data_IF_775646919104
#
_entry.id   IF_775646919104
#
_cell.length_a   1.000
_cell.length_b   1.000
_cell.length_c   1.000
_cell.angle_alpha   90.00
_cell.angle_beta   90.00
_cell.angle_gamma   90.00
#
_symmetry.space_group_name_H-M   'P 1'
#
loop_
_entity.id
_entity.type
_entity.pdbx_description
1 polymer ?
#
# COMPACT_ATOMS: atom_id res chain seq x y z
N UNK A 1 -22.18 -9.22 13.72
CA UNK A 1 -21.38 -8.12 12.99
C UNK A 1 -19.62 -8.52 14.29
N UNK A 2 -19.09 -8.99 13.98
CA UNK A 2 -17.74 -8.88 14.86
C UNK A 2 -17.38 -7.85 14.96
N UNK A 3 -17.60 -7.08 16.09
CA UNK A 3 -16.96 -5.36 16.76
C UNK A 3 -15.50 -5.59 16.05
N UNK A 4 -14.58 -5.57 15.49
CA UNK A 4 -13.47 -5.02 14.55
C UNK A 4 -13.13 -3.77 15.99
N UNK A 5 -12.41 -4.14 17.26
CA UNK A 5 -11.96 -3.42 18.40
C UNK A 5 -10.54 -3.14 17.66
N UNK A 6 -10.11 -1.69 16.81
CA UNK A 6 -9.08 -1.32 16.36
C UNK A 6 -8.29 -0.82 17.90
N UNK A 7 -7.41 -1.76 18.04
CA UNK A 7 -6.07 -1.61 18.96
C UNK A 7 -5.83 -0.70 18.45
N UNK A 8 -5.14 0.64 19.47
CA UNK A 8 -4.38 1.51 19.32
C UNK A 8 -3.25 0.84 18.80
N UNK A 9 -2.73 1.76 17.61
CA UNK A 9 -1.20 1.21 16.71
C UNK A 9 -0.29 1.36 17.90
N UNK A 10 0.45 -0.26 18.34
CA UNK A 10 1.53 0.15 19.12
C UNK A 10 2.57 0.93 18.61
N UNK A 11 2.55 2.30 19.08
CA UNK A 11 3.99 2.73 19.01
C UNK A 11 5.52 2.52 18.94
N UNK A 12 5.40 1.65 19.79
CA UNK A 12 6.80 1.06 19.74
C UNK A 12 7.01 0.19 19.21
N UNK A 13 6.09 -0.81 18.49
CA UNK A 13 6.38 -2.11 17.49
C UNK A 13 6.47 -1.29 16.20
N UNK A 14 5.81 0.12 16.10
CA UNK A 14 5.93 0.54 14.72
C UNK A 14 6.90 1.52 14.41
N UNK A 15 7.54 2.01 15.52
CA UNK A 15 9.27 2.13 15.66
C UNK A 15 10.10 1.87 15.47
N UNK A 16 9.48 0.10 15.98
CA UNK A 16 10.91 -0.73 15.25
C UNK A 16 10.53 -1.34 14.13
N UNK A 17 9.33 -0.86 13.69
CA UNK A 17 8.97 -1.55 12.30
C UNK A 17 9.47 -0.58 11.04
N UNK A 18 9.63 0.32 11.35
CA UNK A 18 10.10 2.00 10.29
C UNK A 18 11.41 1.88 10.46
N UNK A 19 12.03 1.46 12.13
CA UNK A 19 13.76 1.23 11.96
C UNK A 19 14.39 0.47 10.81
N UNK A 20 13.56 -0.71 10.48
CA UNK A 20 13.97 -1.95 9.39
C UNK A 20 13.64 -1.27 8.36
N UNK A 21 12.74 -0.32 7.95
CA UNK A 21 12.03 0.36 6.53
C UNK A 21 13.30 0.83 5.81
N UNK A 22 13.11 1.27 4.51
CA UNK A 22 14.24 1.96 4.23
C UNK A 22 12.57 3.46 3.48
N UNK A 23 13.40 4.43 3.40
CA UNK A 23 12.57 5.10 3.08
C UNK A 23 12.68 6.20 2.02
N UNK A 24 11.42 6.09 1.00
CA UNK A 24 11.80 6.33 -0.35
C UNK A 24 10.31 7.58 -0.50
N UNK A 25 10.96 8.56 -1.34
CA UNK A 25 10.58 9.59 -1.72
C UNK A 25 10.06 9.64 -3.30
N UNK A 26 8.61 9.90 -3.47
CA UNK A 26 8.44 10.15 -4.77
C UNK A 26 7.46 11.36 -5.07
N UNK A 27 7.72 12.55 -6.53
CA UNK A 27 6.83 13.01 -6.76
C UNK A 27 5.55 12.60 -7.09
N UNK A 28 4.43 14.16 -6.89
CA UNK A 28 2.99 13.86 -7.30
C UNK A 28 3.14 13.08 -8.81
N UNK A 29 1.75 12.17 -8.51
CA UNK A 29 1.43 11.33 -10.07
C UNK A 29 2.86 10.24 -10.16
N UNK A 30 3.36 9.91 -9.41
CA UNK A 30 4.34 8.70 -9.65
C UNK A 30 3.57 7.56 -9.74
N UNK A 31 3.86 6.16 -10.58
CA UNK A 31 4.06 5.20 -9.96
C UNK A 31 4.68 4.33 -9.06
N UNK A 32 4.10 4.01 -8.05
CA UNK A 32 4.77 3.41 -6.63
C UNK A 32 5.08 2.06 -7.06
N UNK A 33 3.91 0.99 -7.96
CA UNK A 33 3.47 -0.27 -8.38
C UNK A 33 3.25 -0.25 -9.29
N UNK A 34 3.26 -1.10 -9.99
CA UNK A 34 2.62 -1.66 -11.43
C UNK A 34 1.99 -3.56 -11.31
N UNK A 35 0.42 -3.37 -12.00
CA UNK A 35 0.44 -4.87 -12.06
C UNK A 35 1.32 -5.68 -12.88
N UNK A 36 1.96 -6.65 -12.56
CA UNK A 36 2.86 -7.60 -13.43
C UNK A 36 4.27 -7.54 -11.91
N UNK A 37 4.38 -6.54 -11.23
CA UNK A 37 5.48 -6.36 -10.44
C UNK A 37 5.44 -7.00 -9.66
N UNK A 38 7.15 -7.55 -8.73
CA UNK A 38 6.89 -8.31 -7.68
C UNK A 38 5.96 -8.65 -6.14
N UNK A 39 5.99 -9.47 -5.68
CA UNK A 39 4.87 -8.54 -4.47
C UNK A 39 5.58 -8.95 -3.64
N UNK A 40 6.91 -8.40 -3.10
CA UNK A 40 7.37 -8.77 -1.77
C UNK A 40 7.70 -7.52 -1.19
N UNK A 41 7.07 -6.71 -1.75
CA UNK A 41 7.62 -5.68 -0.64
C UNK A 41 6.19 -4.74 0.09
N UNK A 42 6.19 -4.34 1.25
CA UNK A 42 5.44 -3.69 2.37
C UNK A 42 6.12 -2.55 2.84
N UNK A 43 4.89 -1.34 2.14
CA UNK A 43 5.26 0.38 2.16
C UNK A 43 4.16 0.82 3.36
N UNK A 44 4.50 1.75 3.90
CA UNK A 44 3.78 2.24 4.55
C UNK A 44 3.47 3.59 4.52
N UNK A 45 2.70 4.71 4.16
CA UNK A 45 2.44 5.86 4.41
C UNK A 45 2.93 6.99 4.95
N UNK A 46 3.88 7.04 5.30
CA UNK A 46 4.07 8.49 6.18
C UNK A 46 3.88 9.60 6.19
N UNK A 47 3.47 10.23 4.83
CA UNK A 47 3.36 11.50 4.28
C UNK A 47 2.70 11.46 3.06
N UNK A 48 1.48 12.08 2.72
CA UNK A 48 1.26 12.48 1.24
C UNK A 48 -0.09 11.56 1.41
N UNK A 49 -1.08 11.11 0.06
CA UNK A 49 -1.45 10.84 -0.16
C UNK A 49 -1.42 9.30 -1.79
N UNK A 50 -1.95 8.16 -1.74
CA UNK A 50 -1.88 7.32 -2.88
C UNK A 50 -2.81 7.18 -3.15
N UNK A 51 -2.93 6.19 -4.72
CA UNK A 51 -4.35 5.89 -4.84
C UNK A 51 -3.77 4.82 -5.64
N UNK A 52 -5.04 3.43 -5.24
CA UNK A 52 -4.94 2.17 -5.90
C UNK A 52 -6.19 1.82 -6.71
N UNK A 53 -5.82 1.72 -7.89
CA UNK A 53 -6.35 1.04 -9.05
C UNK A 53 -6.33 0.08 -9.82
N UNK A 54 -7.54 -0.39 -10.36
CA UNK A 54 -6.93 -1.16 -11.53
C UNK A 54 -7.55 -0.80 -12.95
N UNK A 55 -7.23 -1.05 -14.35
CA UNK A 55 -7.26 -0.84 -15.37
C UNK A 55 -8.42 -2.14 -15.92
N UNK A 56 -9.65 -1.74 -16.67
CA UNK A 56 -10.25 -2.39 -17.20
C UNK A 56 -10.05 -2.79 -18.71
N UNK A 57 -10.54 -3.52 -19.50
CA UNK A 57 -10.18 -3.72 -20.79
C UNK A 57 -10.41 -2.41 -21.47
N UNK A 58 -11.46 -2.14 -20.78
CA UNK A 58 -11.91 -0.73 -21.83
C UNK A 58 -11.05 0.54 -22.01
N UNK A 59 -9.75 0.34 -21.21
CA UNK A 59 -8.28 1.68 -20.81
C UNK A 59 -9.12 2.52 -19.56
N UNK A 60 -10.31 1.60 -19.12
CA UNK A 60 -10.64 2.76 -17.96
C UNK A 60 -10.13 2.78 -15.72
N UNK A 61 -9.75 3.39 -15.71
CA UNK A 61 -9.32 3.38 -14.10
C UNK A 61 -10.39 3.44 -13.19
N UNK A 62 -10.44 2.31 -12.37
CA UNK A 62 -11.24 1.76 -11.56
C UNK A 62 -10.56 1.89 -10.31
N UNK A 63 -10.74 3.29 -9.47
CA UNK A 63 -9.94 3.45 -8.26
C UNK A 63 -10.52 2.46 -6.75
N UNK A 64 -9.80 1.62 -6.46
CA UNK A 64 -10.50 0.96 -5.16
C UNK A 64 -10.10 1.39 -3.88
N UNK A 65 -9.23 2.62 -3.58
CA UNK A 65 -9.30 3.00 -2.70
C UNK A 65 -8.14 3.81 -2.65
N UNK A 66 -8.06 5.28 -1.40
CA UNK A 66 -7.11 6.35 -1.89
C UNK A 66 -6.67 5.86 0.17
N UNK A 67 -5.22 6.15 0.19
CA UNK A 67 -4.77 5.79 1.14
C UNK A 67 -3.80 6.64 1.66
N UNK A 68 -3.75 7.11 2.92
CA UNK A 68 -3.03 8.30 3.89
C UNK A 68 -1.99 7.63 4.60
N UNK A 69 -1.73 9.11 5.62
CA UNK A 69 -0.73 8.59 6.32
C UNK A 69 -1.69 7.47 7.75
N UNK A 70 -0.74 6.52 7.53
CA UNK A 70 -0.88 5.66 8.93
C UNK A 70 -1.45 3.94 8.05
N UNK A 71 -1.57 4.60 6.58
CA UNK A 71 -1.95 3.22 5.87
C UNK A 71 -0.96 2.42 5.48
N UNK A 72 -0.85 1.15 5.19
CA UNK A 72 -0.22 0.25 4.68
C UNK A 72 -0.34 -0.08 3.22
N UNK A 73 0.64 -0.27 2.24
CA UNK A 73 0.62 -0.87 1.06
C UNK A 73 1.29 -2.22 0.40
N UNK A 74 0.48 -3.14 0.29
CA UNK A 74 0.94 -4.37 -0.33
C UNK A 74 1.13 -5.64 0.79
N UNK A 75 0.26 -5.27 1.67
CA UNK A 75 -0.23 -6.06 2.59
C UNK A 75 -0.48 -8.23 2.18
N UNK A 76 -1.39 -7.85 0.60
CA UNK A 76 -1.68 -8.85 0.41
C UNK A 76 -0.12 -9.68 -0.03
N UNK A 77 0.85 -8.96 -0.34
CA UNK A 77 1.89 -9.59 -0.81
C UNK A 77 2.81 -10.45 0.16
N UNK A 78 2.49 -9.95 1.59
CA UNK A 78 3.04 -10.63 2.54
C UNK A 78 1.83 -11.54 3.10
N UNK A 79 0.71 -11.18 3.37
CA UNK A 79 -0.34 -12.10 4.02
C UNK A 79 -0.76 -13.73 3.13
N UNK A 80 -1.06 -13.20 1.59
CA UNK A 80 -1.55 -13.75 0.71
C UNK A 80 -0.55 -14.58 -0.50
N UNK A 81 0.63 -13.98 -0.19
CA UNK A 81 1.33 -14.77 -1.14
C UNK A 81 1.44 -14.51 -2.38
N UNK A 82 1.28 -13.56 -3.10
CA UNK A 82 0.40 -14.04 -4.12
C UNK A 82 1.96 -13.51 -5.11
N UNK A 83 2.31 -14.27 -6.31
CA UNK A 83 3.59 -13.54 -7.10
C UNK A 83 3.42 -12.33 -7.47
N UNK A 84 2.90 -11.98 -7.70
CA UNK A 84 2.75 -10.42 -8.42
C UNK A 84 1.72 -9.42 -8.29
N UNK A 85 1.79 -8.12 -8.06
CA UNK A 85 1.07 -7.05 -8.24
C UNK A 85 -0.50 -7.37 -8.99
N UNK A 86 -1.32 -7.13 -8.43
CA UNK A 86 -2.55 -6.72 -9.43
C UNK A 86 -3.27 -5.63 -9.80
N UNK A 87 -2.45 -4.67 -8.78
CA UNK A 87 -3.08 -3.23 -9.00
C UNK A 87 -1.80 -1.85 -9.12
N UNK A 88 -2.96 -1.28 -10.06
CA UNK A 88 -1.84 0.10 -10.12
C UNK A 88 -1.52 0.84 -8.61
N UNK A 89 -0.48 1.15 -7.86
CA UNK A 89 -0.36 2.18 -6.87
C UNK A 89 0.07 3.72 -7.93
N UNK A 90 -0.39 4.76 -6.95
CA UNK A 90 0.03 6.01 -7.50
C UNK A 90 0.37 7.39 -6.34
N UNK A 91 1.24 7.75 -6.21
CA UNK A 91 0.58 9.09 -5.39
C UNK A 91 -0.03 9.85 -6.33
#
# INVERSE_FOLDING_TARGET
>A
MRDIQFYPVDRVAMDRFLELCKRQHYPARATVMRPGDSGQTLMYVIEGSVTVSTEGDDGRELILSYLNPGDFIGEMGLFMRPTHREVLVRT
#
